data_IF_579901643045
#
_entry.id   IF_579901643045
#
_cell.length_a   1.000
_cell.length_b   1.000
_cell.length_c   1.000
_cell.angle_alpha   90.00
_cell.angle_beta   90.00
_cell.angle_gamma   90.00
#
_symmetry.space_group_name_H-M   'P 1'
#
loop_
_entity.id
_entity.type
_entity.pdbx_description
1 polymer ?
#
# COMPACT_ATOMS: atom_id res chain seq x y z
N UNK A 1 20.44 3.91 4.08
CA UNK A 1 19.88 4.17 5.48
C UNK A 1 19.20 5.63 5.37
N UNK A 2 18.77 6.12 4.43
CA UNK A 2 17.87 7.07 4.53
C UNK A 2 16.43 6.33 4.75
N UNK A 3 15.94 4.94 4.29
CA UNK A 3 14.62 4.61 4.05
C UNK A 3 14.30 3.75 5.21
N UNK A 4 15.02 3.95 6.34
CA UNK A 4 15.12 2.77 7.69
C UNK A 4 13.44 3.70 8.92
N UNK A 5 14.55 5.20 8.48
CA UNK A 5 13.42 6.38 9.01
C UNK A 5 12.19 6.59 8.51
N UNK A 6 11.96 6.54 7.44
CA UNK A 6 10.44 6.70 7.09
C UNK A 6 10.09 5.65 7.43
N UNK A 7 10.03 4.27 6.97
CA UNK A 7 9.66 3.26 7.44
C UNK A 7 9.02 3.24 8.75
N UNK A 8 10.32 3.43 9.64
CA UNK A 8 9.85 3.43 11.45
C UNK A 8 8.55 4.79 11.74
N UNK A 9 8.70 5.50 10.78
CA UNK A 9 8.18 6.99 10.94
C UNK A 9 6.26 6.27 10.32
N UNK A 10 6.17 5.93 9.68
CA UNK A 10 5.24 5.63 8.60
C UNK A 10 4.38 4.41 9.31
N UNK A 11 4.70 3.22 10.48
CA UNK A 11 4.35 2.24 11.00
C UNK A 11 4.30 3.09 12.25
N UNK A 12 5.06 3.97 12.97
CA UNK A 12 4.03 4.57 14.33
C UNK A 12 3.32 5.62 14.33
N UNK A 13 3.05 6.14 13.17
CA UNK A 13 2.11 7.08 12.41
C UNK A 13 0.62 5.89 12.13
N UNK A 14 0.99 4.82 11.39
CA UNK A 14 -0.25 4.07 11.20
C UNK A 14 -0.97 3.26 12.07
N UNK A 15 -0.53 3.11 13.17
CA UNK A 15 0.01 2.65 14.65
C UNK A 15 -0.85 3.55 15.55
N UNK A 16 -0.16 4.57 15.68
CA UNK A 16 -0.87 5.52 16.65
C UNK A 16 -2.59 6.09 16.36
N UNK A 17 -2.67 6.13 15.17
CA UNK A 17 -4.26 6.52 14.60
C UNK A 17 -5.25 5.19 14.42
N UNK A 18 -4.40 4.16 14.35
CA UNK A 18 -4.83 3.15 13.89
C UNK A 18 -5.90 2.86 12.75
N UNK A 19 -4.83 3.17 11.62
CA UNK A 19 -5.47 3.49 10.14
C UNK A 19 -5.35 1.82 9.35
N UNK A 20 -5.90 1.27 8.76
CA UNK A 20 -5.45 0.36 8.04
C UNK A 20 -4.22 0.53 6.94
N UNK A 21 -4.14 1.35 6.34
CA UNK A 21 -2.47 1.21 5.82
C UNK A 21 -2.55 3.23 5.97
N UNK A 22 -0.61 3.26 5.45
CA UNK A 22 -0.73 4.78 4.95
C UNK A 22 0.37 4.52 3.94
N UNK A 23 0.62 5.64 3.43
CA UNK A 23 1.31 5.73 1.92
C UNK A 23 1.68 6.61 1.75
N UNK A 24 3.31 7.01 1.53
CA UNK A 24 3.80 7.85 1.01
C UNK A 24 4.48 8.04 -0.50
N UNK A 25 3.90 9.20 -1.36
CA UNK A 25 3.66 9.65 -2.73
C UNK A 25 5.24 10.14 -2.70
N UNK A 26 6.01 10.09 -3.58
CA UNK A 26 7.31 10.83 -4.07
C UNK A 26 6.91 11.25 -5.05
N UNK A 27 7.52 12.75 -5.48
CA UNK A 27 7.63 13.31 -6.47
C UNK A 27 8.57 12.72 -7.25
N UNK A 28 8.68 12.01 -8.72
CA UNK A 28 9.70 11.82 -9.12
C UNK A 28 9.81 12.67 -10.56
N UNK A 29 10.84 13.56 -10.73
CA UNK A 29 11.09 14.66 -11.73
C UNK A 29 11.41 14.96 -13.04
N UNK A 30 11.96 13.02 -13.26
CA UNK A 30 11.99 12.61 -14.49
C UNK A 30 10.23 12.12 -15.22
N UNK A 31 9.78 11.92 -14.10
CA UNK A 31 8.31 11.64 -15.34
C UNK A 31 7.36 12.29 -14.30
N UNK A 32 7.89 13.66 -14.11
CA UNK A 32 6.83 14.98 -13.43
C UNK A 32 5.66 14.29 -12.94
N UNK A 33 5.46 13.24 -12.29
CA UNK A 33 4.50 12.46 -11.72
C UNK A 33 4.94 11.92 -10.08
N UNK A 34 3.98 11.65 -9.17
CA UNK A 34 3.70 11.42 -7.76
C UNK A 34 3.99 10.28 -8.19
N UNK A 35 4.54 9.23 -7.59
CA UNK A 35 4.75 7.95 -7.32
C UNK A 35 5.16 7.14 -6.25
N UNK A 36 4.41 6.01 -6.03
CA UNK A 36 4.97 5.32 -4.83
C UNK A 36 6.34 5.32 -4.27
N UNK A 37 5.89 6.05 -2.78
CA UNK A 37 7.66 5.76 -2.49
C UNK A 37 8.14 4.46 -0.98
N UNK A 38 6.98 4.40 -0.31
CA UNK A 38 6.67 3.65 0.69
C UNK A 38 5.20 3.21 1.22
N UNK A 39 5.14 2.58 1.95
CA UNK A 39 3.90 2.59 2.90
C UNK A 39 4.24 1.23 3.98
N UNK A 40 3.06 1.41 4.82
CA UNK A 40 3.14 0.51 5.93
C UNK A 40 0.99 0.36 5.40
N UNK A 41 0.98 -1.26 6.18
CA UNK A 41 0.12 -1.68 5.91
C UNK A 41 -0.13 -2.42 7.49
N UNK A 42 -1.75 -2.00 8.20
CA UNK A 42 -1.77 -2.39 9.56
C UNK A 42 -3.01 -2.52 9.65
N UNK A 43 -4.29 -3.01 8.25
CA UNK A 43 -5.46 -3.71 8.63
C UNK A 43 -5.59 -5.37 8.90
N UNK A 44 -6.44 -5.90 8.81
CA UNK A 44 -6.87 -7.41 9.30
C UNK A 44 -5.91 -8.23 8.06
N UNK A 45 -5.82 -9.33 8.53
CA UNK A 45 -5.28 -9.97 7.68
C UNK A 45 -5.77 -11.40 7.73
N UNK A 46 -5.97 -12.24 6.52
CA UNK A 46 -6.73 -13.44 6.85
C UNK A 46 -5.27 -14.26 7.11
N UNK A 47 -5.47 -14.67 8.48
CA UNK A 47 -4.98 -16.00 8.73
C UNK A 47 -5.46 -17.64 8.69
N UNK A 48 -5.35 -18.43 8.02
CA UNK A 48 -5.66 -19.57 8.15
C UNK A 48 -5.74 -19.90 9.82
N UNK A 49 -6.45 -20.27 10.37
CA UNK A 49 -6.16 -20.68 12.10
C UNK A 49 -5.13 -22.31 11.84
N UNK A 50 -3.60 -21.52 12.25
CA UNK A 50 -2.75 -22.57 12.90
C UNK A 50 -2.07 -21.83 14.05
N UNK A 51 -1.67 -22.99 14.73
CA UNK A 51 -1.32 -22.56 16.32
C UNK A 51 -0.24 -22.33 16.23
N UNK A 52 0.42 -20.86 16.98
CA UNK A 52 1.32 -21.14 17.95
C UNK A 52 0.97 -19.68 18.33
N UNK A 53 1.14 -19.09 19.82
CA UNK A 53 1.58 -17.83 20.05
C UNK A 53 2.63 -17.95 20.13
N UNK A 54 3.46 -17.36 19.11
CA UNK A 54 5.04 -17.14 19.51
C UNK A 54 4.98 -15.51 19.31
N UNK A 55 5.28 -15.40 20.34
CA UNK A 55 5.28 -13.44 20.74
C UNK A 55 6.17 -12.44 20.09
N UNK A 56 5.62 -12.72 18.59
CA UNK A 56 5.58 -11.90 17.40
C UNK A 56 5.51 -10.41 17.75
N UNK A 57 5.53 -9.39 18.48
CA UNK A 57 5.08 -7.95 18.17
C UNK A 57 4.64 -7.58 17.25
N UNK A 58 3.06 -6.97 17.45
CA UNK A 58 2.56 -6.79 16.53
C UNK A 58 3.32 -5.68 15.42
N UNK A 59 4.38 -5.31 15.51
CA UNK A 59 5.19 -4.39 14.99
C UNK A 59 5.78 -5.40 13.76
N UNK A 60 6.67 -6.36 13.79
CA UNK A 60 7.24 -7.29 13.24
C UNK A 60 5.93 -7.82 12.09
N UNK A 61 4.50 -8.14 12.63
CA UNK A 61 3.56 -9.15 11.85
C UNK A 61 3.34 -7.79 10.84
N UNK A 62 3.02 -6.65 11.29
CA UNK A 62 2.44 -5.11 9.88
C UNK A 62 3.58 -5.37 9.25
N UNK A 63 4.84 -4.86 9.82
CA UNK A 63 6.01 -5.07 8.89
C UNK A 63 6.45 -5.92 7.73
N UNK A 64 6.07 -7.53 8.12
CA UNK A 64 6.39 -8.21 7.61
C UNK A 64 5.17 -8.52 6.25
N UNK A 65 3.96 -8.35 7.20
CA UNK A 65 2.70 -7.76 5.71
C UNK A 65 2.86 -7.38 4.50
N UNK A 66 3.49 -5.66 5.19
CA UNK A 66 3.41 -5.16 4.20
C UNK A 66 4.64 -5.55 3.37
N UNK A 67 5.79 -6.12 3.87
CA UNK A 67 7.30 -6.56 2.78
C UNK A 67 6.55 -7.81 1.81
N UNK A 68 5.10 -8.85 2.74
CA UNK A 68 4.77 -9.51 1.14
C UNK A 68 4.09 -9.26 0.50
N UNK A 69 3.05 -8.53 0.60
CA UNK A 69 2.26 -7.64 -0.10
C UNK A 69 2.66 -6.40 -0.99
N UNK A 70 4.45 -6.02 -0.72
CA UNK A 70 5.53 -5.85 -1.46
C UNK A 70 5.90 -6.66 -2.73
N UNK A 71 6.38 -7.58 -2.55
CA UNK A 71 7.05 -8.81 -2.81
C UNK A 71 5.91 -9.38 -3.96
N UNK A 72 5.03 -9.91 -3.35
CA UNK A 72 3.69 -9.94 -4.44
C UNK A 72 3.40 -8.79 -5.51
N UNK A 73 3.31 -7.81 -5.69
CA UNK A 73 3.30 -6.47 -6.35
C UNK A 73 3.88 -6.91 -7.27
N UNK A 74 5.56 -6.59 -6.80
CA UNK A 74 6.34 -6.81 -7.82
C UNK A 74 6.46 -8.04 -8.61
N UNK A 75 6.30 -9.15 -7.96
CA UNK A 75 6.23 -10.62 -8.50
C UNK A 75 5.16 -10.56 -9.91
N UNK A 76 4.13 -9.81 -9.59
CA UNK A 76 3.02 -9.03 -10.54
C UNK A 76 3.28 -8.59 -11.79
N UNK A 77 3.90 -7.27 -11.47
CA UNK A 77 4.56 -6.47 -11.98
C UNK A 77 5.71 -6.78 -13.05
N UNK A 78 6.42 -7.57 -12.72
CA UNK A 78 7.21 -8.51 -13.40
C UNK A 78 7.46 -9.80 -14.74
N UNK A 79 5.80 -9.59 -14.24
CA UNK A 79 5.46 -10.83 -15.58
C UNK A 79 5.64 -12.28 -15.22
N UNK A 80 4.46 -12.78 -15.45
CA UNK A 80 4.49 -14.38 -15.10
C UNK A 80 5.90 -15.47 -16.24
N UNK A 81 7.12 -14.70 -16.00
CA UNK A 81 8.58 -15.73 -16.42
C UNK A 81 8.58 -17.07 -16.35
N UNK A 82 7.70 -17.51 -15.50
CA UNK A 82 7.96 -19.29 -15.74
C UNK A 82 6.80 -19.89 -15.91
N UNK A 83 6.20 -19.89 -17.23
CA UNK A 83 5.34 -20.22 -18.03
C UNK A 83 6.10 -20.35 -19.40
N UNK A 84 7.44 -21.43 -19.26
CA UNK A 84 7.22 -22.14 -20.52
C UNK A 84 8.72 -23.09 -20.59
N UNK A 85 8.93 -24.29 -20.46
CA UNK A 85 9.40 -25.28 -20.90
C UNK A 85 10.80 -25.87 -19.85
N UNK A 86 11.07 -26.20 -19.32
CA UNK A 86 12.33 -27.80 -19.55
C UNK A 86 13.72 -27.43 -18.57
N UNK A 87 13.05 -27.05 -17.06
CA UNK A 87 14.68 -27.42 -16.17
C UNK A 87 14.42 -27.58 -15.35
N UNK A 88 14.32 -28.34 -14.95
CA UNK A 88 14.10 -28.77 -13.10
C UNK A 88 15.20 -27.76 -12.01
N UNK A 89 14.52 -26.56 -12.09
CA UNK A 89 15.68 -25.98 -11.19
C UNK A 89 14.33 -26.01 -9.95
N UNK A 90 15.15 -26.66 -8.58
CA UNK A 90 14.85 -27.25 -7.34
C UNK A 90 15.05 -25.29 -6.65
N UNK A 91 14.09 -24.64 -6.57
CA UNK A 91 13.91 -23.65 -6.24
C UNK A 91 13.21 -23.71 -5.03
N UNK A 92 13.72 -24.33 -4.35
CA UNK A 92 12.16 -24.46 -2.85
C UNK A 92 11.27 -23.39 -3.20
N UNK A 93 10.38 -23.40 -3.57
CA UNK A 93 8.95 -23.11 -3.92
C UNK A 93 9.01 -22.77 -2.01
N UNK A 94 8.82 -21.22 -1.86
CA UNK A 94 8.37 -20.80 -0.54
C UNK A 94 7.14 -21.17 -0.49
N UNK A 95 7.43 -22.62 0.75
CA UNK A 95 5.66 -22.62 0.99
C UNK A 95 4.72 -21.92 1.82
N UNK A 96 5.53 -20.57 1.51
CA UNK A 96 4.42 -19.49 2.17
C UNK A 96 4.61 -18.49 1.87
N UNK A 97 4.46 -18.59 0.00
CA UNK A 97 4.45 -17.12 -0.78
C UNK A 97 2.71 -16.74 -0.81
N UNK A 98 2.48 -15.44 -0.54
CA UNK A 98 1.05 -15.03 -0.14
C UNK A 98 1.10 -15.35 -2.01
N UNK A 99 -0.27 -15.60 -1.89
CA UNK A 99 -0.99 -15.64 -3.63
C UNK A 99 -2.11 -14.80 -3.08
N UNK A 100 -2.15 -14.09 -4.38
CA UNK A 100 -3.43 -12.96 -4.88
C UNK A 100 -4.90 -13.27 -4.41
N UNK A 101 -5.48 -14.78 -4.39
CA UNK A 101 -6.46 -15.43 -3.92
C UNK A 101 -6.25 -15.27 -2.31
N UNK A 102 -5.66 -15.01 -1.63
CA UNK A 102 -5.05 -15.31 -0.38
C UNK A 102 -5.28 -13.93 0.40
N UNK A 103 -5.60 -13.15 -0.38
CA UNK A 103 -5.79 -11.57 0.46
C UNK A 103 -6.97 -11.31 1.11
N UNK A 104 -7.54 -10.04 1.52
CA UNK A 104 -8.75 -9.44 1.91
C UNK A 104 -8.10 -8.67 1.29
N UNK A 105 -9.97 -7.82 0.65
CA UNK A 105 -10.09 -6.57 0.25
C UNK A 105 -9.21 -5.61 -0.21
N UNK A 106 -8.99 -5.28 1.67
CA UNK A 106 -8.10 -4.01 1.59
C UNK A 106 -6.39 -4.42 1.35
N UNK A 107 -6.23 -5.65 1.86
CA UNK A 107 -4.87 -6.11 1.40
C UNK A 107 -4.90 -5.58 -0.28
N UNK A 108 -5.52 -6.04 -1.56
CA UNK A 108 -5.61 -6.14 -2.55
C UNK A 108 -5.35 -4.60 -2.92
N UNK A 109 -6.58 -3.93 -2.30
CA UNK A 109 -7.06 -2.34 -2.17
C UNK A 109 -5.06 -1.41 -1.88
N UNK A 110 -4.58 -1.92 -1.01
CA UNK A 110 -3.42 -1.68 -0.61
C UNK A 110 -2.37 -1.62 -1.68
N UNK A 111 -2.11 -3.19 -2.45
CA UNK A 111 -1.43 -4.02 -3.29
C UNK A 111 -2.04 -3.03 -4.85
N UNK A 112 -2.65 -2.58 -4.82
CA UNK A 112 -2.96 -1.58 -6.27
C UNK A 112 -3.14 -0.80 -5.81
N UNK A 113 -2.86 0.07 -4.97
CA UNK A 113 -2.11 1.55 -5.11
C UNK A 113 -0.82 1.67 -5.25
N UNK A 114 0.01 0.79 -5.31
CA UNK A 114 1.38 1.03 -5.47
C UNK A 114 1.41 1.11 -7.08
N UNK A 115 0.75 0.92 -7.81
CA UNK A 115 0.23 0.85 -9.29
C UNK A 115 0.30 2.36 -9.86
N UNK A 116 -0.45 2.75 -8.92
CA UNK A 116 -0.97 4.55 -9.21
C UNK A 116 0.49 5.66 -9.35
N UNK A 117 -0.38 6.41 -10.12
CA UNK A 117 0.54 7.81 -10.23
C UNK A 117 -0.32 8.44 -10.60
N UNK A 118 0.36 9.82 -10.32
CA UNK A 118 -0.17 10.74 -9.75
C UNK A 118 0.33 12.32 -10.76
N UNK A 119 0.05 13.24 -11.52
CA UNK A 119 0.28 14.13 -12.18
C UNK A 119 -0.01 15.54 -11.10
N UNK A 120 0.64 16.31 -11.06
CA UNK A 120 0.21 17.53 -10.07
C UNK A 120 -1.39 17.76 -10.28
N UNK A 121 -1.92 18.47 -9.48
CA UNK A 121 -3.36 18.55 -10.14
C UNK A 121 -4.10 17.50 -9.98
N UNK A 122 -3.82 16.76 -10.00
CA UNK A 122 -4.86 15.57 -10.87
C UNK A 122 -5.09 14.65 -9.27
N UNK A 123 -6.27 14.25 -9.18
CA UNK A 123 -7.15 13.73 -8.06
C UNK A 123 -6.70 13.88 -6.76
N UNK A 124 -7.28 12.84 -5.98
CA UNK A 124 -6.87 13.62 -4.34
C UNK A 124 -5.34 13.95 -4.26
N UNK A 125 -4.25 13.05 -4.37
CA UNK A 125 -3.00 13.06 -4.14
C UNK A 125 -1.86 14.15 -4.82
N UNK A 126 -2.56 14.38 -6.39
CA UNK A 126 -1.58 15.86 -7.29
C UNK A 126 -2.87 16.66 -6.87
N UNK A 127 -3.75 16.96 -6.33
CA UNK A 127 -4.29 18.12 -5.73
C UNK A 127 -3.60 18.64 -4.80
N UNK A 128 -3.62 17.67 -3.14
CA UNK A 128 -2.95 18.16 -2.48
C UNK A 128 -1.16 18.23 -2.23
N UNK A 129 -0.70 18.12 -3.33
CA UNK A 129 0.23 18.19 -3.69
C UNK A 129 0.56 19.34 -4.29
N UNK A 130 -0.11 19.79 -5.17
CA UNK A 130 -0.15 21.15 -6.01
C UNK A 130 -0.37 22.10 -5.19
N UNK A 131 -1.27 21.76 -4.56
CA UNK A 131 -1.77 22.75 -3.28
C UNK A 131 -1.42 23.35 -2.10
N UNK A 132 -0.20 22.24 -1.95
CA UNK A 132 0.67 22.33 -0.95
C UNK A 132 -0.26 22.21 0.57
N UNK A 133 -1.27 21.55 0.34
CA UNK A 133 -2.52 21.23 1.59
C UNK A 133 -2.53 20.54 2.00
N UNK A 134 -3.29 20.01 3.45
CA UNK A 134 -3.76 18.92 3.54
C UNK A 134 -4.99 18.84 3.20
N UNK A 135 -5.63 17.19 2.76
CA UNK A 135 -6.97 17.38 2.26
C UNK A 135 -7.29 15.84 2.98
N UNK A 136 -8.75 16.23 3.30
CA UNK A 136 -9.15 15.07 4.39
C UNK A 136 -10.72 15.25 3.18
N UNK A 137 -10.73 13.61 2.78
CA UNK A 137 -12.19 13.11 2.40
C UNK A 137 -12.82 11.84 3.34
N UNK A 138 -14.12 12.14 3.62
CA UNK A 138 -14.99 11.35 4.34
C UNK A 138 -15.52 11.14 3.22
N UNK A 139 -16.09 9.94 3.42
CA UNK A 139 -17.13 9.06 2.64
C UNK A 139 -16.65 8.83 0.97
N UNK A 140 -15.24 8.21 1.32
CA UNK A 140 -14.74 7.93 -0.13
C UNK A 140 -15.25 7.45 -1.00
N UNK A 141 -16.25 6.16 -0.57
CA UNK A 141 -17.24 5.29 -1.37
C UNK A 141 -18.26 6.11 -2.07
N UNK A 142 -18.45 7.31 -1.82
CA UNK A 142 -19.09 8.43 -1.91
C UNK A 142 -19.00 9.22 -2.89
N UNK A 143 -17.41 9.63 -3.03
CA UNK A 143 -16.73 10.47 -3.66
C UNK A 143 -16.91 10.01 -5.10
N UNK A 144 -16.74 11.50 -5.90
CA UNK A 144 -16.59 11.42 -7.55
C UNK A 144 -15.29 11.05 -7.89
N UNK A 145 -15.68 9.68 -8.43
CA UNK A 145 -14.22 8.77 -9.34
C UNK A 145 -13.21 9.49 -9.81
N UNK A 146 -13.81 11.40 -10.55
CA UNK A 146 -12.58 12.00 -11.09
C UNK A 146 -12.06 12.59 -9.80
N UNK A 147 -12.19 12.88 -8.60
CA UNK A 147 -12.02 13.04 -7.27
C UNK A 147 -10.94 11.99 -6.34
N UNK A 148 -11.52 10.79 -6.24
CA UNK A 148 -10.97 9.59 -6.16
C UNK A 148 -11.61 8.31 -6.92
N UNK A 149 -10.78 8.12 -7.93
CA UNK A 149 -10.56 6.85 -9.11
C UNK A 149 -10.46 5.46 -8.10
N UNK A 150 -10.94 5.61 -6.81
CA UNK A 150 -10.98 4.33 -6.21
C UNK A 150 -11.79 4.10 -5.21
N UNK A 151 -13.45 5.15 -5.41
CA UNK A 151 -14.29 5.07 -4.80
C UNK A 151 -15.13 4.02 -4.77
N UNK A 152 -15.41 3.33 -5.91
CA UNK A 152 -15.70 1.69 -5.89
C UNK A 152 -15.02 0.85 -4.98
N UNK A 153 -14.30 0.50 -4.82
CA UNK A 153 -13.46 0.16 -3.79
C UNK A 153 -12.98 0.23 -2.05
N UNK A 154 -14.21 1.50 -1.84
CA UNK A 154 -13.89 1.86 -0.49
C UNK A 154 -15.19 1.76 0.15
N UNK A 155 -14.65 1.52 1.24
CA UNK A 155 -16.00 0.74 2.51
C UNK A 155 -17.09 1.63 2.66
N UNK A 156 -18.08 1.88 3.12
CA UNK A 156 -18.81 2.56 3.62
C UNK A 156 -17.88 3.04 4.98
N UNK A 157 -18.06 4.52 4.71
CA UNK A 157 -17.15 5.20 6.07
C UNK A 157 -15.47 4.97 5.93
N UNK A 158 -15.14 4.72 4.76
CA UNK A 158 -13.86 5.34 4.67
C UNK A 158 -13.53 6.46 4.71
N UNK A 159 -12.37 7.13 5.86
CA UNK A 159 -11.75 8.26 5.71
C UNK A 159 -10.38 8.13 4.58
N UNK A 160 -10.23 9.31 4.18
CA UNK A 160 -8.73 9.24 3.37
C UNK A 160 -8.02 10.48 3.69
N UNK A 161 -7.45 10.71 4.36
CA UNK A 161 -6.19 12.03 4.86
C UNK A 161 -4.96 11.80 3.43
N UNK A 162 -4.99 13.17 3.28
CA UNK A 162 -3.23 13.61 2.55
C UNK A 162 -3.01 14.25 2.96
N UNK A 163 -1.71 14.41 3.47
CA UNK A 163 -0.72 15.39 3.85
C UNK A 163 -0.30 15.80 3.61
N UNK A 164 0.13 17.31 3.14
CA UNK A 164 0.21 18.12 2.40
C UNK A 164 1.46 18.63 2.65
N UNK A 165 2.81 18.56 2.09
CA UNK A 165 4.48 18.93 2.36
C UNK A 165 4.87 18.63 0.72
N UNK A 166 6.34 18.52 0.91
CA UNK A 166 6.99 18.46 -0.55
C UNK A 166 7.04 17.01 -0.57
N UNK A 167 6.59 16.27 0.23
CA UNK A 167 6.44 14.98 -0.41
C UNK A 167 4.93 14.65 0.41
N UNK A 168 3.83 13.83 -0.23
CA UNK A 168 2.51 13.16 0.14
C UNK A 168 2.30 12.29 1.12
N UNK A 169 1.44 11.99 1.97
CA UNK A 169 1.12 11.03 2.54
C UNK A 169 -0.21 10.36 2.74
N UNK A 170 -0.62 9.26 1.68
CA UNK A 170 -1.99 9.52 1.87
C UNK A 170 -2.55 7.98 2.74
N UNK A 171 -3.72 8.25 3.81
CA UNK A 171 -4.09 7.20 4.56
C UNK A 171 -4.80 6.94 4.68
N UNK A 172 -5.43 6.11 4.77
CA UNK A 172 -6.96 4.72 5.11
C UNK A 172 -7.32 4.19 6.17
#
# INVERSE_FOLDING_TARGET
MANDGLKQMLQSAVRSVQWTYIIFWQFCPEKRVLVWGDGCYNGAIKTRKTVQPMEVTTEEVALSRSEQLRELYDSLASGEQQVTENQQVMVRRPSMALSPEDLTEAEWFYLMCVSFSFAPGVGLVGDAYEKQQSLWLIGANEADSKVFTRNILAKTRSRVAVAGSSSQVLRM
#
